data_IF_532353576823
#
_entry.id   IF_532353576823
#
_cell.length_a   1.000
_cell.length_b   1.000
_cell.length_c   1.000
_cell.angle_alpha   90.00
_cell.angle_beta   90.00
_cell.angle_gamma   90.00
#
_symmetry.space_group_name_H-M   'P 1'
#
loop_
_entity.id
_entity.type
_entity.pdbx_description
1 polymer ?
#
# COMPACT_ATOMS: atom_id res chain seq x y z
N UNK A 1 33.36 17.02 21.39
CA UNK A 1 32.89 18.20 21.08
C UNK A 1 33.26 18.32 19.76
N UNK A 2 31.92 18.70 18.85
CA UNK A 2 32.31 19.38 17.53
C UNK A 2 32.42 20.60 17.56
N UNK A 3 33.26 21.80 16.72
CA UNK A 3 33.05 23.23 16.29
C UNK A 3 31.48 23.34 15.81
N UNK A 4 30.83 23.76 16.74
CA UNK A 4 29.67 24.59 15.70
C UNK A 4 30.21 25.67 15.18
N UNK A 5 29.99 25.17 13.44
CA UNK A 5 30.21 25.74 12.51
C UNK A 5 29.12 27.01 12.27
N UNK A 6 28.90 28.12 11.30
CA UNK A 6 28.50 29.08 10.81
C UNK A 6 26.72 28.72 10.39
N UNK A 7 26.98 27.45 10.14
CA UNK A 7 25.41 26.94 9.72
C UNK A 7 24.84 26.31 10.39
N UNK A 8 25.75 25.56 11.53
CA UNK A 8 24.74 25.09 12.99
C UNK A 8 23.77 26.44 13.82
N UNK A 9 23.91 27.69 13.62
CA UNK A 9 23.32 28.70 14.37
C UNK A 9 21.76 28.32 13.81
N UNK A 10 21.21 27.53 12.75
CA UNK A 10 20.17 27.56 11.98
C UNK A 10 19.68 26.35 12.83
N UNK A 11 20.07 25.23 13.55
CA UNK A 11 19.76 24.08 13.85
C UNK A 11 19.77 23.64 15.04
N UNK A 12 18.48 23.72 15.98
CA UNK A 12 18.28 23.71 17.29
C UNK A 12 19.24 22.64 18.20
N UNK A 13 19.82 22.11 17.78
CA UNK A 13 20.14 20.70 18.35
C UNK A 13 21.94 19.83 17.58
N UNK A 14 22.25 21.13 16.44
CA UNK A 14 23.43 20.19 15.84
C UNK A 14 23.45 18.84 15.57
N UNK A 15 22.26 18.51 15.09
CA UNK A 15 21.99 17.47 14.85
C UNK A 15 22.12 17.34 13.36
N UNK A 16 22.54 15.96 12.42
CA UNK A 16 22.59 15.97 11.49
C UNK A 16 21.36 15.69 10.25
N UNK A 17 20.82 15.74 11.20
CA UNK A 17 18.93 16.47 10.22
C UNK A 17 18.14 16.89 10.99
N UNK A 18 17.21 17.47 10.21
CA UNK A 18 16.12 18.53 11.14
C UNK A 18 15.24 17.67 11.99
N UNK A 19 14.74 16.82 11.26
CA UNK A 19 13.97 15.17 11.68
C UNK A 19 14.60 14.42 12.72
N UNK A 20 14.10 14.27 14.02
CA UNK A 20 14.31 13.64 15.24
C UNK A 20 14.00 11.99 14.55
N UNK A 21 14.33 11.32 15.17
CA UNK A 21 14.07 9.90 15.06
C UNK A 21 12.95 9.19 14.54
N UNK A 22 12.87 8.43 13.63
CA UNK A 22 11.63 8.19 13.08
C UNK A 22 10.79 7.37 14.03
N UNK A 23 9.22 7.78 14.43
CA UNK A 23 8.64 7.57 15.71
C UNK A 23 7.32 6.43 14.83
N UNK A 24 7.42 5.89 13.67
CA UNK A 24 6.26 5.50 12.96
C UNK A 24 6.94 4.42 12.27
N UNK A 25 6.53 3.30 13.12
CA UNK A 25 7.16 2.01 12.99
C UNK A 25 6.09 1.42 11.75
N UNK A 26 6.64 1.05 10.64
CA UNK A 26 5.96 0.18 9.14
C UNK A 26 5.44 -0.66 9.93
N UNK A 27 3.65 -0.23 9.75
CA UNK A 27 2.92 -1.36 10.50
C UNK A 27 1.89 -2.60 9.61
N UNK A 28 2.26 -2.14 8.40
CA UNK A 28 1.70 -2.99 7.39
C UNK A 28 3.07 -3.42 6.31
N UNK A 29 3.00 -4.30 5.95
CA UNK A 29 3.70 -4.95 4.38
C UNK A 29 3.23 -4.12 3.65
N UNK A 30 3.92 -2.84 2.90
CA UNK A 30 3.88 -2.19 1.76
C UNK A 30 3.67 -2.91 0.40
N UNK A 31 3.96 -3.93 -0.04
CA UNK A 31 3.55 -4.97 -1.30
C UNK A 31 2.69 -5.37 -0.95
N UNK A 32 1.64 -5.96 0.15
CA UNK A 32 0.33 -6.39 0.02
C UNK A 32 0.10 -5.30 -0.07
N UNK A 33 -0.24 -3.88 0.84
CA UNK A 33 -0.87 -2.75 0.79
C UNK A 33 -1.05 -2.19 -0.75
N UNK A 34 0.26 -2.19 -1.41
CA UNK A 34 -0.09 -1.76 -3.27
C UNK A 34 -0.92 -3.18 -3.82
N UNK A 35 -1.01 -4.08 -3.53
CA UNK A 35 -1.58 -5.17 -4.31
C UNK A 35 -3.05 -4.68 -3.93
N UNK A 36 -3.43 -4.60 -2.47
CA UNK A 36 -4.71 -4.27 -2.20
C UNK A 36 -5.17 -3.26 -2.82
N UNK A 37 -4.39 -1.78 -2.82
CA UNK A 37 -4.75 -0.79 -3.58
C UNK A 37 -5.37 -1.28 -4.52
N UNK A 38 -4.70 -1.79 -5.74
CA UNK A 38 -5.36 -1.61 -7.24
C UNK A 38 -6.90 -2.40 -7.20
N UNK A 39 -6.75 -3.49 -6.23
CA UNK A 39 -8.32 -3.94 -6.27
C UNK A 39 -9.26 -2.91 -5.84
N UNK A 40 -8.68 -2.37 -4.78
CA UNK A 40 -9.73 -1.45 -4.18
C UNK A 40 -10.05 -0.54 -4.98
N UNK A 41 -9.52 0.06 -5.79
CA UNK A 41 -9.27 1.38 -7.01
C UNK A 41 -10.71 0.69 -7.85
N UNK A 42 -10.00 -0.80 -8.32
CA UNK A 42 -11.25 -1.34 -9.43
C UNK A 42 -12.68 -1.69 -8.66
N UNK A 43 -12.73 -1.90 -7.39
CA UNK A 43 -13.95 -2.06 -6.58
C UNK A 43 -14.67 -0.66 -6.61
N UNK A 44 -13.77 0.30 -6.24
CA UNK A 44 -14.59 1.65 -6.26
C UNK A 44 -14.60 2.18 -7.69
N UNK A 45 -14.27 1.85 -8.48
CA UNK A 45 -14.33 2.37 -9.54
C UNK A 45 -15.47 1.73 -10.33
N UNK A 46 -16.32 0.53 -10.06
CA UNK A 46 -17.25 -0.24 -10.23
C UNK A 46 -18.47 0.33 -9.60
N UNK A 47 -18.05 0.55 -8.20
CA UNK A 47 -19.44 1.11 -7.54
C UNK A 47 -20.01 2.64 -7.30
N UNK A 48 -19.20 3.76 -8.78
CA UNK A 48 -19.37 4.72 -8.96
C UNK A 48 -20.40 4.13 -10.43
N UNK A 49 -20.05 3.43 -11.00
CA UNK A 49 -20.89 3.05 -12.03
C UNK A 49 -21.92 2.20 -11.97
N UNK A 50 -22.29 1.84 -10.59
CA UNK A 50 -22.98 0.69 -9.89
C UNK A 50 -24.98 1.79 -10.23
N UNK A 51 -24.74 2.14 -10.33
CA UNK A 51 -26.32 3.90 -10.15
C UNK A 51 -26.82 3.28 -11.45
N UNK A 52 -25.83 3.59 -12.36
CA UNK A 52 -26.32 3.68 -14.00
C UNK A 52 -26.49 2.44 -14.50
N UNK A 53 -26.39 1.26 -13.80
CA UNK A 53 -26.84 0.02 -14.50
C UNK A 53 -28.21 0.12 -14.08
N UNK A 54 -28.81 -0.65 -15.26
CA UNK A 54 -30.44 -0.68 -15.00
C UNK A 54 -31.05 -2.06 -14.86
N UNK A 55 -30.60 -2.95 -15.04
CA UNK A 55 -31.18 -4.53 -15.04
C UNK A 55 -29.38 -5.18 -14.60
N UNK A 56 -29.95 -6.35 -13.96
CA UNK A 56 -29.40 -7.01 -13.58
C UNK A 56 -28.07 -6.74 -12.70
N UNK A 57 -28.69 -5.74 -11.91
CA UNK A 57 -27.19 -4.98 -10.86
C UNK A 57 -26.89 -6.06 -9.69
N UNK A 58 -27.45 -6.63 -9.12
CA UNK A 58 -26.93 -7.69 -7.98
C UNK A 58 -26.09 -8.73 -8.93
N UNK A 59 -26.49 -9.12 -9.66
CA UNK A 59 -25.59 -10.45 -10.99
C UNK A 59 -24.18 -9.65 -11.16
N UNK A 60 -24.16 -8.94 -11.85
CA UNK A 60 -23.67 -7.75 -11.80
C UNK A 60 -22.33 -7.70 -10.54
N UNK A 61 -22.91 -7.15 -10.25
CA UNK A 61 -21.81 -7.16 -8.55
C UNK A 61 -21.52 -8.17 -7.98
N UNK A 62 -21.90 -9.21 -7.92
CA UNK A 62 -21.52 -10.55 -7.56
C UNK A 62 -20.42 -11.07 -8.24
N UNK A 63 -20.66 -11.32 -10.02
CA UNK A 63 -19.82 -11.35 -10.43
C UNK A 63 -18.70 -10.60 -10.31
N UNK A 64 -18.27 -9.29 -10.74
CA UNK A 64 -17.38 -8.40 -10.28
C UNK A 64 -17.02 -8.84 -8.53
N UNK A 65 -17.27 -8.61 -7.93
CA UNK A 65 -16.70 -8.31 -6.79
C UNK A 65 -16.01 -10.37 -6.14
N UNK A 66 -16.76 -11.81 -7.09
CA UNK A 66 -15.87 -12.73 -7.23
C UNK A 66 -14.33 -12.81 -8.44
N UNK A 67 -14.49 -12.49 -9.54
CA UNK A 67 -13.64 -11.63 -10.35
C UNK A 67 -12.33 -10.95 -9.26
N UNK A 68 -13.25 -9.74 -8.79
CA UNK A 68 -11.67 -8.99 -7.86
C UNK A 68 -11.34 -9.96 -6.66
N UNK A 69 -11.64 -10.74 -5.80
CA UNK A 69 -11.46 -11.56 -4.91
C UNK A 69 -10.54 -12.54 -5.15
N UNK A 70 -11.02 -13.04 -6.30
CA UNK A 70 -10.20 -14.36 -7.01
C UNK A 70 -8.81 -14.10 -7.84
N UNK A 71 -8.87 -12.80 -8.09
CA UNK A 71 -7.45 -12.08 -8.85
C UNK A 71 -6.54 -11.23 -7.46
N UNK A 72 -7.44 -11.05 -6.57
CA UNK A 72 -6.61 -10.72 -4.90
C UNK A 72 -6.22 -11.71 -4.23
N UNK A 73 -6.55 -12.85 -4.55
CA UNK A 73 -5.92 -13.88 -3.92
C UNK A 73 -4.87 -14.50 -4.95
N UNK A 74 -4.94 -14.66 -6.17
CA UNK A 74 -3.59 -15.38 -7.06
C UNK A 74 -2.70 -14.62 -6.67
N UNK A 75 -2.49 -12.95 -6.60
CA UNK A 75 -1.74 -12.15 -6.82
C UNK A 75 -0.79 -12.10 -5.55
N UNK A 76 -1.82 -12.27 -4.62
CA UNK A 76 -1.03 -11.87 -3.03
C UNK A 76 -0.41 -13.42 -2.98
N UNK A 77 -0.84 -14.52 -3.09
CA UNK A 77 -0.13 -16.03 -3.01
C UNK A 77 1.11 -15.78 -3.51
N UNK A 78 1.06 -15.80 -5.35
CA UNK A 78 2.04 -15.38 -5.68
C UNK A 78 3.21 -14.25 -5.45
N UNK A 79 2.78 -13.44 -4.84
CA UNK A 79 3.70 -12.26 -4.20
C UNK A 79 5.02 -12.95 -3.08
N UNK A 80 4.24 -13.40 -2.07
CA UNK A 80 4.44 -14.50 -0.81
C UNK A 80 5.47 -15.73 -1.89
N UNK A 81 5.19 -16.45 -2.72
CA UNK A 81 5.71 -17.42 -3.14
C UNK A 81 7.05 -17.13 -4.04
N UNK A 82 7.04 -15.78 -4.56
CA UNK A 82 8.38 -15.24 -5.10
C UNK A 82 9.30 -14.74 -3.71
N UNK A 83 9.02 -14.33 -2.39
CA UNK A 83 9.64 -14.25 -0.77
C UNK A 83 9.93 -15.37 -0.75
N UNK A 84 9.12 -16.20 -0.26
CA UNK A 84 9.62 -17.47 0.08
C UNK A 84 10.99 -18.00 -0.93
N UNK A 85 10.96 -17.95 -2.09
CA UNK A 85 12.10 -18.41 -3.37
C UNK A 85 13.56 -17.57 -2.68
N UNK A 86 13.35 -16.47 -2.93
CA UNK A 86 14.35 -15.46 -2.62
C UNK A 86 14.94 -15.48 -1.17
N UNK A 87 13.97 -15.97 0.32
CA UNK A 87 14.59 -16.53 1.28
C UNK A 87 15.29 -17.60 1.81
N UNK A 88 15.44 -18.47 0.88
CA UNK A 88 15.41 -20.16 0.99
C UNK A 88 16.94 -20.16 -0.35
N UNK A 89 17.16 -19.08 -1.32
CA UNK A 89 18.17 -19.64 -1.99
C UNK A 89 19.69 -18.23 -1.52
#
# INVERSE_FOLDING_TARGET
MSTAGWFDAFRENGDPSWFGDNRTPVVFDLRIFAIASVFLLILIAFLIILPGIRYHKLASTITVLLTISVGAIIMSKFCYSILFFFFFF
#
